data_IF_351374360538
#
_entry.id   IF_351374360538
#
_cell.length_a   1.000
_cell.length_b   1.000
_cell.length_c   1.000
_cell.angle_alpha   90.00
_cell.angle_beta   90.00
_cell.angle_gamma   90.00
#
_symmetry.space_group_name_H-M   'P 1'
#
loop_
_entity.id
_entity.type
_entity.pdbx_description
1 polymer ?
#
# COMPACT_ATOMS: atom_id res chain seq x y z
N UNK A 1 -46.32 -9.41 -64.04
CA UNK A 1 -45.60 -10.81 -64.11
C UNK A 1 -46.85 -11.76 -64.25
N UNK A 2 -46.76 -11.86 -65.52
CA UNK A 2 -47.96 -13.28 -65.71
C UNK A 2 -47.07 -14.74 -65.46
N UNK A 3 -47.11 -15.35 -64.56
CA UNK A 3 -47.06 -16.22 -63.89
C UNK A 3 -47.77 -17.81 -64.76
N UNK A 4 -47.29 -18.28 -65.44
CA UNK A 4 -47.96 -19.35 -65.90
C UNK A 4 -48.89 -19.75 -65.34
N UNK A 5 -50.34 -19.92 -65.80
CA UNK A 5 -51.32 -20.30 -65.60
C UNK A 5 -51.96 -21.65 -65.85
N UNK A 6 -52.99 -22.38 -65.53
CA UNK A 6 -53.46 -23.27 -66.08
C UNK A 6 -53.98 -24.07 -64.89
N UNK A 7 -55.49 -24.74 -64.87
CA UNK A 7 -56.09 -25.58 -63.74
C UNK A 7 -55.62 -26.62 -63.46
N UNK A 8 -55.54 -26.82 -62.03
CA UNK A 8 -55.10 -27.92 -61.39
C UNK A 8 -55.69 -29.16 -61.90
N UNK A 9 -57.01 -29.33 -62.54
CA UNK A 9 -57.48 -30.47 -63.51
C UNK A 9 -57.31 -30.57 -64.65
N UNK A 10 -55.99 -29.68 -65.31
CA UNK A 10 -56.02 -29.81 -66.40
C UNK A 10 -54.47 -30.58 -66.85
N UNK A 11 -53.72 -31.59 -67.26
CA UNK A 11 -52.27 -31.62 -67.82
C UNK A 11 -51.86 -30.23 -68.26
N UNK A 12 -50.26 -30.49 -67.83
CA UNK A 12 -49.58 -28.88 -68.34
C UNK A 12 -49.65 -28.63 -69.80
N UNK A 13 -49.99 -27.78 -70.51
CA UNK A 13 -50.25 -27.84 -71.68
C UNK A 13 -49.10 -27.80 -72.81
N UNK A 14 -47.64 -27.74 -72.04
CA UNK A 14 -46.45 -27.73 -72.68
C UNK A 14 -45.16 -27.64 -71.60
N UNK A 15 -44.09 -28.05 -71.60
CA UNK A 15 -43.16 -27.80 -70.56
C UNK A 15 -42.92 -26.97 -70.35
N UNK A 16 -42.97 -26.85 -68.61
CA UNK A 16 -42.92 -25.71 -68.01
C UNK A 16 -41.91 -24.18 -68.44
N UNK A 17 -40.20 -24.82 -68.99
CA UNK A 17 -39.32 -23.85 -69.46
C UNK A 17 -40.08 -23.13 -70.25
N UNK A 18 -40.77 -23.82 -71.69
CA UNK A 18 -40.82 -23.39 -72.72
C UNK A 18 -42.46 -22.17 -72.32
N UNK A 19 -42.96 -22.36 -71.44
CA UNK A 19 -44.43 -21.38 -70.90
C UNK A 19 -43.50 -20.56 -70.19
N UNK A 20 -42.76 -20.88 -69.79
CA UNK A 20 -41.88 -19.76 -68.93
C UNK A 20 -41.25 -18.33 -69.91
N UNK A 21 -40.36 -19.07 -70.86
CA UNK A 21 -40.04 -18.36 -71.81
C UNK A 21 -40.75 -17.73 -73.03
N UNK A 22 -41.76 -17.98 -73.13
CA UNK A 22 -42.84 -17.50 -74.37
C UNK A 22 -43.89 -16.66 -73.29
N UNK A 23 -43.84 -16.11 -71.81
CA UNK A 23 -44.83 -15.53 -71.14
C UNK A 23 -43.80 -14.46 -70.70
N UNK A 24 -42.58 -14.87 -70.19
CA UNK A 24 -41.23 -14.02 -70.17
C UNK A 24 -41.10 -12.57 -71.65
N UNK A 25 -41.19 -13.19 -72.46
CA UNK A 25 -40.89 -12.74 -73.97
C UNK A 25 -42.47 -11.85 -73.88
N UNK A 26 -43.42 -12.59 -74.24
CA UNK A 26 -44.84 -12.08 -74.16
C UNK A 26 -44.80 -10.45 -72.79
N UNK A 27 -44.43 -10.32 -71.34
CA UNK A 27 -44.26 -9.85 -70.16
C UNK A 27 -43.26 -8.88 -71.14
N UNK A 28 -42.58 -8.52 -71.52
CA UNK A 28 -40.86 -7.71 -71.62
C UNK A 28 -41.73 -7.27 -73.23
N UNK A 29 -42.57 -7.44 -74.01
CA UNK A 29 -42.73 -7.15 -75.53
C UNK A 29 -43.96 -5.87 -74.79
N UNK A 30 -45.03 -6.54 -73.96
CA UNK A 30 -46.15 -5.87 -73.70
C UNK A 30 -45.93 -4.48 -72.58
N UNK A 31 -44.99 -4.72 -71.87
CA UNK A 31 -44.26 -3.66 -71.51
C UNK A 31 -43.12 -2.55 -72.24
N UNK A 32 -42.77 -3.01 -73.19
CA UNK A 32 -41.63 -2.30 -74.02
C UNK A 32 -42.84 -1.87 -75.03
N UNK A 33 -44.03 -2.04 -75.64
CA UNK A 33 -45.15 -0.87 -76.13
C UNK A 33 -45.64 -0.25 -75.08
N UNK A 34 -45.77 0.09 -74.13
CA UNK A 34 -46.44 0.60 -73.17
C UNK A 34 -45.39 1.66 -72.81
N UNK A 35 -44.19 1.53 -73.55
CA UNK A 35 -43.22 3.16 -73.09
C UNK A 35 -42.26 2.67 -71.94
N UNK A 36 -42.15 1.48 -71.02
CA UNK A 36 -41.15 1.47 -70.69
C UNK A 36 -39.58 1.30 -70.61
N UNK A 37 -38.91 2.40 -69.87
CA UNK A 37 -37.76 2.56 -69.85
C UNK A 37 -37.07 1.54 -70.30
N UNK A 38 -35.49 0.79 -70.67
CA UNK A 38 -34.63 0.24 -70.76
C UNK A 38 -34.21 0.01 -69.39
N UNK A 39 -33.88 1.19 -68.20
CA UNK A 39 -33.40 0.48 -67.29
C UNK A 39 -34.78 -0.38 -66.17
N UNK A 40 -35.76 -0.17 -66.94
CA UNK A 40 -36.84 -1.23 -65.73
C UNK A 40 -37.43 -2.54 -66.75
N UNK A 41 -36.43 -2.52 -67.61
CA UNK A 41 -37.22 -3.79 -68.57
C UNK A 41 -36.25 -4.75 -68.11
N UNK A 42 -35.32 -4.44 -67.26
CA UNK A 42 -34.10 -5.54 -67.03
C UNK A 42 -34.58 -6.57 -65.53
N UNK A 43 -35.74 -5.66 -64.83
CA UNK A 43 -36.42 -6.40 -63.78
C UNK A 43 -37.81 -7.31 -64.27
N UNK A 44 -38.55 -7.40 -65.24
CA UNK A 44 -39.39 -8.10 -66.09
C UNK A 44 -38.66 -8.98 -66.28
N UNK A 45 -39.65 -10.12 -65.67
CA UNK A 45 -39.74 -11.82 -65.96
C UNK A 45 -39.34 -13.09 -64.92
N UNK A 46 -39.09 -14.09 -65.14
CA UNK A 46 -38.73 -14.59 -64.38
C UNK A 46 -37.27 -15.42 -64.07
N UNK A 47 -36.47 -14.62 -64.95
CA UNK A 47 -34.89 -14.86 -64.89
C UNK A 47 -34.92 -13.35 -63.64
N UNK A 48 -35.69 -12.47 -63.38
CA UNK A 48 -35.39 -11.44 -62.62
C UNK A 48 -36.24 -11.49 -60.97
N UNK A 49 -37.19 -12.62 -61.17
CA UNK A 49 -37.82 -12.94 -59.95
C UNK A 49 -37.22 -14.02 -59.16
N UNK A 50 -36.11 -15.21 -60.07
CA UNK A 50 -35.99 -16.02 -59.18
C UNK A 50 -33.81 -15.11 -58.93
N UNK A 51 -33.24 -14.47 -59.49
CA UNK A 51 -32.34 -13.71 -58.71
C UNK A 51 -32.60 -12.96 -57.66
N UNK A 52 -34.11 -12.17 -57.62
CA UNK A 52 -34.64 -11.45 -56.19
C UNK A 52 -34.56 -12.58 -55.30
N UNK A 53 -35.76 -13.83 -55.37
CA UNK A 53 -35.55 -14.52 -54.39
C UNK A 53 -34.44 -15.47 -54.01
N UNK A 54 -33.37 -15.81 -54.74
CA UNK A 54 -31.84 -16.39 -54.26
C UNK A 54 -31.04 -14.96 -53.56
N UNK A 55 -31.37 -13.63 -54.22
CA UNK A 55 -30.27 -12.80 -53.20
C UNK A 55 -31.34 -12.43 -51.70
N UNK A 56 -32.65 -12.73 -51.63
CA UNK A 56 -33.36 -12.51 -50.65
C UNK A 56 -33.60 -13.68 -49.20
N UNK A 57 -33.47 -14.86 -50.11
CA UNK A 57 -33.17 -16.38 -49.42
C UNK A 57 -31.47 -15.95 -48.87
N UNK A 58 -30.41 -15.66 -49.71
CA UNK A 58 -29.35 -15.46 -49.60
C UNK A 58 -28.84 -14.32 -48.02
N UNK A 59 -29.97 -13.05 -48.40
CA UNK A 59 -29.84 -12.37 -47.17
C UNK A 59 -30.73 -12.86 -45.93
N UNK A 60 -31.90 -13.58 -45.72
CA UNK A 60 -32.73 -14.21 -45.17
C UNK A 60 -31.41 -15.32 -43.91
N UNK A 61 -30.75 -15.81 -44.67
CA UNK A 61 -29.65 -16.88 -44.51
C UNK A 61 -28.64 -15.92 -43.34
N UNK A 62 -27.91 -14.85 -43.88
CA UNK A 62 -26.86 -14.28 -43.19
C UNK A 62 -27.38 -13.70 -42.17
N UNK A 63 -28.51 -12.79 -42.22
CA UNK A 63 -29.27 -12.14 -41.24
C UNK A 63 -29.74 -13.14 -39.80
N UNK A 64 -29.78 -14.52 -40.25
CA UNK A 64 -30.24 -15.53 -39.19
C UNK A 64 -28.85 -16.16 -38.70
N UNK A 65 -27.80 -15.96 -39.59
CA UNK A 65 -26.46 -16.32 -38.63
C UNK A 65 -25.92 -15.28 -38.40
N UNK A 66 -25.95 -14.56 -38.49
CA UNK A 66 -24.96 -13.04 -37.85
C UNK A 66 -25.11 -13.03 -36.27
N UNK A 67 -26.43 -12.97 -36.06
CA UNK A 67 -26.57 -13.41 -34.47
C UNK A 67 -25.93 -14.54 -33.75
N UNK A 68 -25.83 -15.58 -33.96
CA UNK A 68 -25.00 -17.09 -33.87
C UNK A 68 -24.10 -16.95 -33.69
N UNK A 69 -23.49 -16.47 -34.42
CA UNK A 69 -21.90 -15.97 -34.67
C UNK A 69 -21.72 -15.48 -33.40
N UNK A 70 -22.47 -14.52 -33.61
CA UNK A 70 -21.72 -13.26 -32.13
C UNK A 70 -21.92 -13.98 -30.93
N UNK A 71 -23.05 -14.32 -30.62
CA UNK A 71 -23.49 -15.44 -29.45
C UNK A 71 -22.45 -16.35 -29.49
N UNK A 72 -21.70 -17.20 -30.09
CA UNK A 72 -21.06 -17.81 -30.38
C UNK A 72 -19.28 -17.07 -30.05
N UNK A 73 -18.91 -15.96 -30.44
CA UNK A 73 -18.06 -15.17 -30.18
C UNK A 73 -18.34 -14.73 -28.71
N UNK A 74 -19.26 -14.08 -28.49
CA UNK A 74 -19.29 -13.79 -26.88
C UNK A 74 -19.37 -15.06 -25.77
N UNK A 75 -19.67 -16.20 -26.30
CA UNK A 75 -19.65 -17.63 -25.20
C UNK A 75 -18.06 -18.05 -25.34
N UNK A 76 -17.31 -17.94 -26.61
CA UNK A 76 -15.64 -18.18 -26.62
C UNK A 76 -15.01 -17.68 -25.78
N UNK A 77 -15.25 -16.18 -25.90
CA UNK A 77 -15.07 -14.84 -24.84
C UNK A 77 -14.94 -15.22 -23.87
N UNK A 78 -15.94 -15.25 -22.98
CA UNK A 78 -16.45 -15.68 -21.60
C UNK A 78 -16.21 -16.92 -20.84
N UNK A 79 -15.93 -17.92 -21.86
CA UNK A 79 -15.59 -19.15 -21.32
C UNK A 79 -13.96 -18.89 -21.20
N UNK A 80 -13.20 -18.42 -21.99
CA UNK A 80 -11.75 -18.16 -22.58
C UNK A 80 -11.53 -16.99 -21.04
N UNK A 81 -11.74 -16.55 -20.72
CA UNK A 81 -12.19 -15.46 -19.30
C UNK A 81 -12.04 -16.61 -18.07
N UNK A 82 -13.27 -17.20 -18.18
CA UNK A 82 -13.42 -18.01 -16.68
C UNK A 82 -12.30 -19.23 -16.87
N UNK A 83 -12.02 -19.61 -17.86
CA UNK A 83 -10.30 -20.73 -18.21
C UNK A 83 -9.36 -19.64 -17.03
N UNK A 84 -9.03 -18.55 -17.89
CA UNK A 84 -7.82 -17.56 -17.24
C UNK A 84 -8.76 -17.60 -15.62
N UNK A 85 -9.35 -17.27 -15.34
CA UNK A 85 -9.43 -17.10 -13.67
C UNK A 85 -9.38 -18.26 -12.83
N UNK A 86 -9.99 -19.43 -13.33
CA UNK A 86 -9.97 -20.75 -12.44
C UNK A 86 -8.13 -20.76 -12.83
N UNK A 87 -7.44 -20.73 -13.90
CA UNK A 87 -6.23 -21.07 -13.77
C UNK A 87 -5.30 -20.57 -13.14
N UNK A 88 -5.65 -19.34 -12.69
CA UNK A 88 -5.09 -18.62 -11.71
C UNK A 88 -5.59 -18.96 -10.25
N UNK A 89 -6.66 -19.18 -10.01
CA UNK A 89 -6.98 -19.62 -8.90
C UNK A 89 -6.83 -21.01 -8.70
N UNK A 90 -6.43 -21.83 -9.13
CA UNK A 90 -5.81 -23.14 -8.96
C UNK A 90 -4.48 -23.25 -8.82
N UNK A 91 -3.80 -22.43 -9.57
CA UNK A 91 -2.15 -22.03 -9.27
C UNK A 91 -2.05 -21.40 -8.06
N UNK A 92 -3.02 -20.43 -7.52
CA UNK A 92 -2.84 -19.44 -6.46
C UNK A 92 -2.62 -20.77 -5.24
N UNK A 93 -3.61 -21.97 -5.28
CA UNK A 93 -4.12 -22.56 -4.24
C UNK A 93 -2.52 -23.72 -3.95
N UNK A 94 -2.08 -23.69 -5.14
CA UNK A 94 -1.34 -24.98 -4.50
C UNK A 94 -0.27 -24.79 -2.95
N UNK A 95 -0.16 -25.33 -2.63
CA UNK A 95 0.71 -25.11 -1.44
C UNK A 95 2.36 -24.73 -1.60
N UNK A 96 3.20 -25.85 -2.29
CA UNK A 96 4.14 -25.47 -2.69
C UNK A 96 4.52 -23.57 -3.52
N UNK A 97 2.91 -23.49 -4.27
CA UNK A 97 2.91 -22.25 -4.68
C UNK A 97 3.24 -21.04 -3.87
N UNK A 98 2.18 -21.41 -2.55
CA UNK A 98 1.82 -21.02 -1.77
C UNK A 98 2.90 -19.92 -1.12
N UNK A 99 3.73 -20.95 -0.42
CA UNK A 99 5.30 -20.34 0.41
C UNK A 99 6.22 -20.12 -0.74
N UNK A 100 6.04 -19.80 -2.18
CA UNK A 100 6.85 -19.10 -2.98
C UNK A 100 6.39 -17.71 -3.09
N UNK A 101 5.02 -17.76 -3.43
CA UNK A 101 4.39 -16.38 -3.65
C UNK A 101 4.13 -15.44 -2.87
N UNK A 102 4.10 -16.43 -1.07
CA UNK A 102 4.21 -15.68 0.11
C UNK A 102 5.58 -15.09 0.30
N UNK A 103 7.10 -15.75 0.14
CA UNK A 103 8.23 -15.06 0.22
C UNK A 103 8.11 -14.06 -1.08
N UNK A 104 7.44 -14.31 -2.17
CA UNK A 104 7.41 -12.97 -2.93
C UNK A 104 6.98 -11.64 -3.12
N UNK A 105 5.73 -12.07 -2.59
CA UNK A 105 4.98 -11.14 -1.74
C UNK A 105 5.83 -9.95 -0.79
N UNK A 106 6.16 -10.63 0.30
CA UNK A 106 7.29 -10.18 1.31
C UNK A 106 8.55 -9.68 0.55
N UNK A 107 8.76 -9.82 0.58
CA UNK A 107 9.89 -9.70 -0.64
C UNK A 107 9.60 -8.21 -1.37
N UNK A 108 8.33 -8.11 -2.34
CA UNK A 108 7.83 -7.04 -2.90
C UNK A 108 7.65 -6.07 -1.77
N UNK A 109 6.92 -5.84 -0.83
CA UNK A 109 6.45 -5.61 0.46
C UNK A 109 7.77 -4.94 0.73
N UNK A 110 8.76 -5.49 1.58
CA UNK A 110 9.89 -4.75 1.93
C UNK A 110 10.62 -3.91 0.82
N UNK A 111 10.83 -4.29 -0.50
CA UNK A 111 11.30 -2.85 -1.22
C UNK A 111 10.51 -2.10 -1.73
N UNK A 112 9.27 -2.18 -1.47
CA UNK A 112 8.13 -0.97 -1.59
C UNK A 112 7.67 -0.24 -0.31
N UNK A 113 8.32 -0.64 0.95
CA UNK A 113 8.36 0.05 2.09
C UNK A 113 9.40 1.01 1.58
N UNK A 114 11.07 0.52 1.17
CA UNK A 114 11.98 1.68 0.95
C UNK A 114 11.21 2.87 0.20
N UNK A 115 10.64 2.42 -0.49
CA UNK A 115 10.14 4.10 -1.37
C UNK A 115 9.20 4.88 -0.92
N UNK A 116 8.30 4.19 -0.13
CA UNK A 116 7.48 5.34 1.09
C UNK A 116 8.24 5.23 1.97
N UNK A 117 9.61 5.13 2.47
CA UNK A 117 10.78 5.96 3.02
C UNK A 117 11.29 6.61 2.62
N UNK A 118 11.60 6.76 1.55
CA UNK A 118 11.96 7.51 0.41
C UNK A 118 11.32 9.17 0.70
N UNK A 119 9.92 8.57 0.59
CA UNK A 119 8.96 10.04 0.47
C UNK A 119 8.19 10.42 -0.80
N UNK A 120 6.93 8.87 -1.08
CA UNK A 120 6.53 9.20 -2.16
C UNK A 120 5.23 10.00 -1.33
N UNK A 121 4.71 11.06 -2.64
CA UNK A 121 3.30 11.87 -2.70
C UNK A 121 2.47 10.94 -2.51
N UNK A 122 1.10 11.70 -2.11
CA UNK A 122 -0.06 11.40 -2.58
C UNK A 122 -0.48 9.90 -1.77
N UNK A 123 0.01 9.64 -1.10
CA UNK A 123 0.09 8.03 0.14
C UNK A 123 -0.76 8.34 0.97
N UNK A 124 -1.91 7.40 1.44
CA UNK A 124 -2.78 7.40 2.66
C UNK A 124 -2.21 6.34 3.21
N UNK A 125 -2.71 5.79 4.52
CA UNK A 125 -2.88 6.86 5.62
C UNK A 125 -1.70 7.87 5.89
N UNK A 126 -2.49 9.20 5.73
CA UNK A 126 -1.30 10.00 6.41
C UNK A 126 -1.62 10.86 7.83
N UNK A 127 -1.30 11.41 8.63
CA UNK A 127 -1.12 12.19 9.94
C UNK A 127 -0.56 13.45 10.14
N UNK A 128 -1.13 14.57 11.11
CA UNK A 128 -0.44 15.22 11.30
C UNK A 128 0.21 15.12 12.98
N UNK A 129 1.19 15.83 13.21
CA UNK A 129 1.88 15.04 14.45
C UNK A 129 0.41 15.06 15.96
N UNK A 130 -0.45 15.69 15.62
CA UNK A 130 -1.22 15.74 17.22
C UNK A 130 -2.09 14.15 17.21
N UNK A 131 -2.22 14.13 15.80
CA UNK A 131 -2.96 12.79 15.92
C UNK A 131 -2.34 11.52 15.85
N UNK A 132 -1.13 11.65 15.24
CA UNK A 132 0.10 10.44 15.74
C UNK A 132 0.49 10.04 17.43
N UNK A 133 0.71 11.64 18.15
CA UNK A 133 0.94 11.13 19.58
C UNK A 133 -0.41 10.85 20.54
N UNK A 134 -1.50 11.05 19.88
CA UNK A 134 -3.21 10.65 20.63
C UNK A 134 -3.27 9.12 20.42
N UNK A 135 -2.96 8.71 18.91
CA UNK A 135 -3.03 7.56 18.48
C UNK A 135 -2.18 6.25 19.47
N UNK A 136 -0.70 6.97 19.57
CA UNK A 136 0.35 6.00 20.19
C UNK A 136 0.15 6.28 21.32
N UNK A 137 -0.69 6.93 22.07
CA UNK A 137 -0.99 7.08 23.44
C UNK A 137 -2.02 6.09 23.99
N UNK A 138 -3.31 5.92 22.77
CA UNK A 138 -4.36 5.49 22.75
C UNK A 138 -3.62 3.73 22.99
N UNK A 139 -2.90 3.48 21.88
CA UNK A 139 -2.69 2.37 21.47
C UNK A 139 -1.96 1.46 22.86
N UNK A 140 -0.83 2.36 23.69
CA UNK A 140 -0.35 1.84 24.82
C UNK A 140 -0.65 1.92 26.33
N UNK A 141 -1.84 2.95 25.89
CA UNK A 141 -2.89 2.93 27.38
C UNK A 141 -3.88 1.42 27.16
N UNK A 142 -3.96 1.21 26.02
CA UNK A 142 -4.87 -0.11 26.10
C UNK A 142 -4.23 -1.25 25.97
N UNK A 143 -3.15 -1.28 25.68
CA UNK A 143 -2.02 -2.38 25.43
C UNK A 143 -1.31 -2.61 26.64
N UNK A 144 -1.81 -1.68 27.93
CA UNK A 144 -1.29 -1.10 29.48
C UNK A 144 0.48 -1.19 29.97
N UNK A 145 1.03 -0.56 28.31
CA UNK A 145 2.22 -0.14 28.69
C UNK A 145 2.90 0.36 30.23
N UNK A 146 3.74 -0.14 30.94
CA UNK A 146 4.04 0.39 31.72
C UNK A 146 6.19 0.49 32.18
N UNK A 147 6.64 0.15 31.05
CA UNK A 147 8.09 -0.04 30.99
C UNK A 147 8.74 1.44 30.68
N UNK A 148 7.69 2.44 30.06
CA UNK A 148 8.30 3.52 29.88
C UNK A 148 7.63 5.38 30.51
N UNK A 149 7.87 5.92 30.60
CA UNK A 149 6.73 7.24 30.85
C UNK A 149 6.43 7.88 29.48
N UNK A 150 4.94 7.77 29.32
CA UNK A 150 4.56 8.69 28.46
C UNK A 150 4.39 9.86 28.12
N UNK A 151 4.59 10.62 28.83
CA UNK A 151 4.87 12.11 28.88
C UNK A 151 6.24 12.64 29.33
N UNK A 152 6.84 13.81 28.92
CA UNK A 152 8.88 13.85 29.17
C UNK A 152 8.99 14.35 29.97
N UNK A 153 8.38 14.79 31.12
CA UNK A 153 8.54 15.46 32.13
C UNK A 153 7.26 15.48 33.52
N UNK A 154 7.54 15.36 34.54
CA UNK A 154 6.33 15.69 35.62
C UNK A 154 5.54 17.31 35.51
N UNK A 155 6.23 18.08 34.99
CA UNK A 155 5.72 19.19 34.17
C UNK A 155 4.76 19.26 33.73
N UNK A 156 4.44 18.45 32.57
CA UNK A 156 3.19 18.28 31.43
C UNK A 156 2.25 17.42 32.50
N UNK A 157 1.15 17.74 32.94
CA UNK A 157 0.12 17.59 33.79
C UNK A 157 -0.45 16.69 32.59
N UNK A 158 -0.65 16.65 30.98
CA UNK A 158 -1.76 16.33 30.12
C UNK A 158 -0.57 15.73 28.82
N UNK A 159 -0.99 14.78 27.92
CA UNK A 159 -0.83 14.96 26.56
C UNK A 159 -1.15 16.24 26.17
N UNK A 160 -2.05 17.04 26.03
CA UNK A 160 -2.89 17.90 25.83
C UNK A 160 -1.42 19.23 25.72
N UNK A 161 -1.03 19.18 27.00
CA UNK A 161 0.07 20.48 27.75
C UNK A 161 1.21 20.36 26.67
N UNK A 162 1.68 18.61 26.08
CA UNK A 162 3.00 17.75 25.60
C UNK A 162 2.83 18.60 24.43
N UNK A 163 1.36 18.06 23.42
CA UNK A 163 1.04 18.70 22.16
C UNK A 163 1.11 19.89 22.10
N UNK A 164 0.54 20.80 23.09
CA UNK A 164 0.65 22.43 22.85
C UNK A 164 1.78 23.10 22.84
N UNK A 165 2.85 22.57 23.54
CA UNK A 165 4.08 22.56 24.00
C UNK A 165 5.31 22.92 22.48
N UNK A 166 4.68 21.62 21.91
CA UNK A 166 5.40 21.13 20.66
C UNK A 166 4.85 21.95 19.42
N UNK A 167 3.44 22.22 19.97
CA UNK A 167 2.57 23.09 18.86
C UNK A 167 3.51 24.37 18.79
N UNK A 168 3.12 25.43 20.05
CA UNK A 168 3.33 26.69 19.89
C UNK A 168 4.67 27.13 20.41
N UNK A 169 5.44 26.58 21.20
CA UNK A 169 6.51 26.92 22.19
C UNK A 169 7.58 26.53 21.50
N UNK A 170 7.95 24.56 20.61
CA UNK A 170 9.25 24.51 20.29
C UNK A 170 8.52 24.69 18.59
N UNK A 171 7.57 24.97 17.80
CA UNK A 171 7.02 24.36 16.86
C UNK A 171 8.14 23.94 15.62
N UNK A 172 7.76 22.38 16.14
CA UNK A 172 8.17 21.65 15.85
C UNK A 172 7.70 21.39 13.50
N UNK A 173 8.66 21.28 13.12
CA UNK A 173 8.20 22.03 11.75
C UNK A 173 7.25 20.54 11.19
N UNK A 174 6.49 21.06 10.02
CA UNK A 174 5.48 20.20 9.87
C UNK A 174 4.68 19.63 10.94
N UNK A 175 4.32 20.47 11.74
CA UNK A 175 3.33 19.63 12.83
C UNK A 175 1.78 19.60 12.61
N UNK A 176 1.24 20.51 12.13
CA UNK A 176 0.02 20.66 11.50
C UNK A 176 0.06 19.63 9.71
N UNK A 177 1.10 19.46 9.38
CA UNK A 177 1.35 19.12 7.74
C UNK A 177 0.86 17.66 7.64
N UNK A 178 -0.18 16.78 7.20
CA UNK A 178 -0.48 15.34 6.96
C UNK A 178 0.44 15.28 5.89
N UNK A 179 1.34 14.02 6.57
CA UNK A 179 2.67 13.41 6.29
C UNK A 179 2.23 11.78 6.38
N UNK A 180 3.56 10.76 5.68
CA UNK A 180 3.57 9.73 6.01
C UNK A 180 5.01 9.35 5.40
N UNK A 181 5.65 8.44 5.37
CA UNK A 181 6.72 7.66 5.38
C UNK A 181 7.76 8.42 5.95
N UNK A 182 9.10 8.42 4.89
CA UNK A 182 10.30 9.43 5.52
C UNK A 182 9.55 10.84 6.11
N UNK A 183 8.92 11.68 5.33
CA UNK A 183 8.56 13.07 6.15
C UNK A 183 7.98 13.07 7.12
N UNK A 184 7.16 12.06 7.97
CA UNK A 184 6.47 11.77 8.79
C UNK A 184 8.04 10.83 9.93
N UNK A 185 8.72 10.17 9.61
CA UNK A 185 9.67 9.26 10.27
C UNK A 185 10.50 10.99 10.67
N UNK A 186 11.19 11.86 9.44
CA UNK A 186 11.72 12.81 9.86
C UNK A 186 11.20 14.06 11.33
N UNK A 187 9.88 14.52 11.32
CA UNK A 187 9.24 14.83 12.47
C UNK A 187 9.00 13.77 13.53
N UNK A 188 9.03 12.18 13.09
CA UNK A 188 9.13 11.99 14.59
C UNK A 188 10.64 11.83 15.23
N UNK A 189 11.64 11.97 14.70
CA UNK A 189 12.87 12.54 14.94
C UNK A 189 13.17 13.25 15.52
N UNK A 190 12.71 14.66 15.41
CA UNK A 190 12.59 15.45 15.75
C UNK A 190 11.73 15.99 17.08
N UNK A 191 10.31 14.98 17.22
CA UNK A 191 9.59 14.80 18.21
C UNK A 191 10.37 14.27 19.47
N UNK A 192 10.81 12.72 19.18
CA UNK A 192 11.50 12.29 19.79
C UNK A 192 13.21 12.57 20.77
N UNK A 193 13.75 13.58 19.95
CA UNK A 193 14.91 14.17 20.41
C UNK A 193 14.56 15.40 21.25
N UNK A 194 13.15 15.86 21.25
CA UNK A 194 12.63 17.16 22.25
C UNK A 194 12.15 15.66 23.11
N UNK A 195 11.54 15.30 23.55
CA UNK A 195 11.36 14.02 24.47
C UNK A 195 12.55 13.90 25.27
N UNK A 196 13.48 13.79 24.67
CA UNK A 196 15.19 12.95 25.26
C UNK A 196 15.48 14.37 26.17
N UNK A 197 15.18 15.86 25.51
CA UNK A 197 16.17 16.84 25.98
C UNK A 197 15.70 17.07 27.60
N UNK A 198 13.99 16.72 28.29
CA UNK A 198 13.75 17.06 29.12
C UNK A 198 14.27 15.53 30.22
N UNK A 199 15.27 14.34 29.63
CA UNK A 199 15.76 13.68 30.13
C UNK A 199 17.21 14.46 31.19
N UNK A 200 16.85 15.79 31.58
CA UNK A 200 17.65 16.94 32.69
C UNK A 200 17.82 15.96 33.99
N UNK A 201 18.58 15.58 34.56
CA UNK A 201 18.14 15.34 36.39
C UNK A 201 18.38 16.56 37.10
N UNK A 202 16.91 16.86 37.18
CA UNK A 202 16.71 17.68 38.14
C UNK A 202 16.47 17.37 39.33
N UNK A 203 16.76 16.64 39.80
CA UNK A 203 17.30 15.68 41.44
C UNK A 203 17.68 16.95 42.08
N UNK A 204 17.21 17.25 43.42
CA UNK A 204 18.13 18.14 43.97
C UNK A 204 18.78 17.37 45.07
N UNK A 205 20.15 17.27 44.83
CA UNK A 205 21.19 15.71 45.63
C UNK A 205 21.13 16.84 46.94
N UNK A 206 20.47 15.65 48.21
CA UNK A 206 20.21 16.65 49.51
C UNK A 206 21.98 15.33 50.35
N UNK A 207 22.11 16.32 51.73
CA UNK A 207 22.97 16.36 52.41
C UNK A 207 23.30 14.42 52.60
N UNK A 208 21.88 13.66 53.14
CA UNK A 208 21.47 12.31 53.67
C UNK A 208 21.88 11.42 52.14
N UNK A 209 22.02 12.37 50.50
CA UNK A 209 21.73 11.13 49.74
C UNK A 209 23.52 11.12 49.47
N UNK A 210 24.42 11.91 49.67
CA UNK A 210 25.56 11.87 49.98
C UNK A 210 26.04 11.21 50.52
N UNK A 211 25.88 11.56 52.20
CA UNK A 211 26.14 10.03 53.61
C UNK A 211 25.90 9.11 52.56
N UNK A 212 24.74 8.42 52.42
CA UNK A 212 24.38 7.42 51.90
C UNK A 212 25.08 6.54 51.21
N UNK A 213 25.21 7.57 49.70
CA UNK A 213 26.47 7.11 48.39
C UNK A 213 27.87 7.17 49.18
N UNK A 214 28.28 7.73 49.93
CA UNK A 214 29.43 7.23 50.69
C UNK A 214 29.53 6.54 51.52
N UNK A 215 28.53 5.90 52.43
CA UNK A 215 28.52 4.78 52.91
C UNK A 215 29.59 5.00 54.28
N UNK A 216 29.53 3.75 55.55
CA UNK A 216 29.99 3.87 56.47
C UNK A 216 31.55 3.58 56.47
N UNK A 217 32.35 2.90 55.35
CA UNK A 217 33.91 2.80 54.66
C UNK A 217 34.17 3.93 55.08
N UNK A 218 35.22 4.27 55.82
CA UNK A 218 36.25 5.25 55.81
C UNK A 218 37.41 5.04 55.27
N UNK A 219 38.03 4.16 53.99
CA UNK A 219 39.06 4.01 53.74
C UNK A 219 39.17 3.67 51.98
N UNK A 220 39.37 4.64 51.45
CA UNK A 220 39.27 4.41 50.12
C UNK A 220 38.46 4.76 49.09
N UNK A 221 36.92 5.30 49.24
CA UNK A 221 35.97 5.98 48.50
C UNK A 221 36.39 7.47 47.92
N UNK A 222 36.82 7.92 46.71
CA UNK A 222 37.10 9.42 46.22
C UNK A 222 35.52 10.17 46.45
N UNK A 223 35.73 11.78 46.14
CA UNK A 223 34.56 11.86 45.66
C UNK A 223 34.13 11.70 44.35
N UNK A 224 34.73 11.52 43.32
CA UNK A 224 34.44 10.61 41.79
C UNK A 224 33.53 9.51 42.14
N UNK A 225 33.80 8.09 42.70
CA UNK A 225 32.86 7.42 43.57
C UNK A 225 31.47 7.91 44.20
N UNK A 226 31.52 8.80 44.87
CA UNK A 226 30.36 9.00 45.24
C UNK A 226 29.35 9.81 44.11
N UNK A 227 29.52 10.60 43.47
CA UNK A 227 29.11 10.82 41.96
C UNK A 227 28.48 10.03 41.63
N UNK A 228 29.12 9.52 40.82
CA UNK A 228 28.92 7.97 40.22
C UNK A 228 27.81 7.67 40.94
N UNK A 229 27.99 6.96 42.14
CA UNK A 229 26.91 6.11 42.09
C UNK A 229 25.48 7.08 42.67
N UNK A 230 25.62 8.72 42.84
CA UNK A 230 24.60 9.65 43.03
C UNK A 230 23.89 9.51 41.34
N UNK A 231 24.61 9.45 40.31
CA UNK A 231 24.72 9.67 39.32
C UNK A 231 23.76 8.27 38.30
N UNK A 232 24.47 7.37 39.16
CA UNK A 232 23.89 5.90 38.30
C UNK A 232 22.08 5.66 38.91
N UNK A 233 22.22 6.19 40.41
CA UNK A 233 20.87 6.12 41.09
C UNK A 233 19.60 6.71 40.82
N UNK A 234 19.81 8.46 40.73
CA UNK A 234 19.15 9.29 40.04
C UNK A 234 18.96 8.80 38.62
N UNK A 235 19.86 9.50 37.30
CA UNK A 235 19.89 9.50 35.98
C UNK A 235 19.45 8.53 35.23
N UNK A 236 20.48 7.37 36.03
CA UNK A 236 20.47 5.81 35.02
C UNK A 236 18.82 5.52 34.69
N UNK A 237 17.89 5.43 35.41
CA UNK A 237 16.76 4.57 35.54
C UNK A 237 15.70 5.43 34.76
N UNK A 238 15.74 7.06 34.86
CA UNK A 238 14.79 7.60 34.17
C UNK A 238 15.29 7.84 32.98
N UNK A 239 16.47 7.71 32.43
CA UNK A 239 17.17 8.07 31.51
C UNK A 239 16.52 6.37 30.18
N UNK A 240 16.84 5.49 31.10
CA UNK A 240 16.99 4.44 30.43
C UNK A 240 15.23 4.28 29.57
N UNK A 241 13.94 4.91 30.96
CA UNK A 241 12.38 5.22 30.70
C UNK A 241 12.19 5.60 29.53
N UNK A 242 13.36 6.57 29.19
CA UNK A 242 13.14 7.76 28.09
C UNK A 242 13.02 6.85 26.76
N UNK A 243 14.82 6.56 26.97
CA UNK A 243 15.09 5.57 25.31
C UNK A 243 13.95 5.00 25.45
N UNK A 244 12.94 4.15 26.58
CA UNK A 244 12.29 3.24 26.21
C UNK A 244 11.11 3.39 25.47
N UNK A 245 10.32 5.45 25.49
CA UNK A 245 9.60 5.89 24.64
C UNK A 245 10.28 5.96 23.22
N UNK A 246 10.97 6.23 22.93
CA UNK A 246 11.83 6.56 21.88
C UNK A 246 11.76 5.21 21.31
N UNK A 247 12.15 4.35 21.71
CA UNK A 247 12.44 2.98 20.91
C UNK A 247 11.05 2.72 20.50
N UNK A 248 9.72 2.78 21.57
CA UNK A 248 8.17 2.07 21.37
C UNK A 248 7.78 3.02 20.09
N UNK A 249 8.07 4.54 19.96
CA UNK A 249 7.60 5.49 18.90
C UNK A 249 7.81 5.02 17.92
N UNK A 250 9.20 4.87 17.81
CA UNK A 250 10.15 4.41 16.39
C UNK A 250 9.48 3.11 15.68
N UNK A 251 9.30 1.97 16.82
CA UNK A 251 8.61 0.84 16.45
C UNK A 251 7.06 1.08 15.80
N UNK A 252 6.50 1.85 16.41
CA UNK A 252 5.14 2.20 16.60
C UNK A 252 4.94 2.85 14.90
N UNK A 253 5.66 3.68 14.71
CA UNK A 253 5.68 4.03 13.53
C UNK A 253 6.00 3.26 12.39
N UNK A 254 6.93 2.08 12.28
CA UNK A 254 6.55 1.05 11.13
C UNK A 254 5.75 0.72 10.93
N UNK A 255 5.15 0.12 12.84
CA UNK A 255 3.85 -1.00 12.88
C UNK A 255 2.72 -0.55 11.64
N UNK A 256 2.75 1.39 11.64
CA UNK A 256 1.69 1.36 11.29
C UNK A 256 1.55 1.76 9.87
N UNK A 257 2.78 1.90 9.07
CA UNK A 257 3.44 1.79 7.30
C UNK A 257 2.61 0.97 6.47
N UNK A 258 2.27 -0.26 7.22
CA UNK A 258 2.26 -1.22 6.48
C UNK A 258 0.69 -0.97 5.32
N UNK A 259 -0.45 -0.45 6.05
CA UNK A 259 -1.48 -0.21 4.72
C UNK A 259 -0.91 0.74 3.53
N UNK A 260 0.02 2.33 4.30
CA UNK A 260 0.65 2.99 3.27
C UNK A 260 0.99 2.31 2.15
N UNK A 261 2.14 1.15 2.46
CA UNK A 261 2.83 0.12 1.65
C UNK A 261 2.17 -0.31 0.53
N UNK A 262 0.84 -0.74 1.23
CA UNK A 262 -0.41 -1.60 0.33
C UNK A 262 -0.79 -1.09 -0.44
N UNK A 263 -0.77 0.81 -0.59
CA UNK A 263 -1.29 1.26 -0.84
C UNK A 263 -0.48 2.10 -2.16
N UNK A 264 0.62 1.92 -1.69
CA UNK A 264 1.70 2.58 -2.74
C UNK A 264 1.86 1.44 -3.76
N UNK A 265 2.14 0.05 -3.64
CA UNK A 265 1.95 -1.15 -3.83
C UNK A 265 0.79 -1.13 -5.50
N UNK A 266 -0.56 -0.69 -4.64
CA UNK A 266 -2.16 -0.84 -5.67
C UNK A 266 -1.76 0.69 -6.16
N UNK A 267 -1.31 1.57 -6.12
CA UNK A 267 -1.55 2.79 -6.95
C UNK A 267 -1.08 2.82 -8.36
N UNK A 268 0.31 2.24 -8.12
CA UNK A 268 1.01 1.87 -9.27
C UNK A 268 0.36 1.15 -10.61
N UNK A 269 -0.54 0.73 -10.66
CA UNK A 269 -1.69 0.26 -11.59
C UNK A 269 -2.08 1.20 -12.86
N UNK A 270 -1.66 1.05 -13.43
CA UNK A 270 -2.24 2.37 -14.49
C UNK A 270 -1.66 3.89 -14.11
N UNK A 271 -0.67 3.84 -13.00
CA UNK A 271 -0.09 5.74 -13.37
C UNK A 271 1.00 5.56 -14.05
N UNK A 272 1.37 6.86 -14.36
CA UNK A 272 2.21 7.42 -15.23
C UNK A 272 3.69 6.89 -14.96
N UNK A 273 3.50 6.93 -13.47
CA UNK A 273 4.83 6.42 -12.83
C UNK A 273 5.41 4.88 -12.72
N UNK A 274 4.24 4.42 -13.55
CA UNK A 274 4.44 2.54 -13.06
C UNK A 274 6.06 2.18 -14.08
N UNK A 275 6.44 2.61 -14.64
CA UNK A 275 7.63 1.83 -15.03
C UNK A 275 8.37 1.94 -14.24
N UNK A 276 8.78 3.52 -13.71
CA UNK A 276 9.52 3.39 -12.76
C UNK A 276 9.96 2.39 -11.82
N UNK A 277 9.14 1.78 -11.60
CA UNK A 277 9.00 0.72 -9.60
C UNK A 277 8.66 -0.80 -10.46
N UNK A 278 8.71 -1.99 -10.10
CA UNK A 278 9.04 -3.12 -9.99
C UNK A 278 7.02 -3.15 -10.39
N UNK A 279 6.99 -3.84 -11.54
CA UNK A 279 5.61 -4.18 -12.46
C UNK A 279 4.98 -5.04 -11.48
N UNK A 280 5.64 -6.40 -11.28
CA UNK A 280 5.25 -7.19 -9.73
C UNK A 280 4.17 -6.34 -8.38
N UNK A 281 4.20 -5.15 -8.30
CA UNK A 281 3.65 -4.78 -7.07
C UNK A 281 2.08 -4.24 -6.84
N UNK A 282 1.61 -4.22 -7.97
CA UNK A 282 0.30 -4.20 -7.83
C UNK A 282 -0.45 -5.49 -7.76
N UNK A 283 -0.08 -7.24 -8.65
CA UNK A 283 -0.35 -8.10 -8.53
C UNK A 283 0.11 -8.45 -6.96
N UNK A 284 1.40 -8.31 -6.39
CA UNK A 284 1.22 -9.07 -5.13
C UNK A 284 0.79 -8.43 -3.96
N UNK A 285 0.42 -6.37 -4.17
CA UNK A 285 -0.78 -6.40 -3.61
C UNK A 285 -2.10 -6.96 -3.30
N UNK A 286 -2.42 -6.51 -4.44
CA UNK A 286 -3.78 -7.72 -5.04
C UNK A 286 -3.75 -8.82 -4.09
N UNK A 287 -2.86 -9.74 -4.28
CA UNK A 287 -2.72 -11.31 -3.72
C UNK A 287 -2.89 -10.74 -2.42
N UNK A 288 -1.54 -9.63 -1.60
CA UNK A 288 -2.13 -9.60 0.00
C UNK A 288 -3.06 -9.61 0.06
N UNK A 289 -4.19 -8.85 -0.42
CA UNK A 289 -5.17 -8.11 -0.41
C UNK A 289 -6.06 -8.86 0.05
N UNK A 290 -6.26 -10.18 -1.23
CA UNK A 290 -7.22 -11.00 -0.58
C UNK A 290 -7.02 -12.47 -0.53
N UNK A 291 -6.05 -12.45 -0.26
CA UNK A 291 -5.62 -14.13 0.43
C UNK A 291 -5.18 -13.40 2.15
N UNK A 292 -5.83 -13.68 3.33
CA UNK A 292 -5.70 -13.81 4.21
C UNK A 292 -4.62 -14.42 4.85
N UNK A 293 -4.33 -15.36 4.64
CA UNK A 293 -2.79 -16.08 5.04
C UNK A 293 -1.61 -15.45 4.63
N UNK A 294 -1.54 -14.79 3.02
CA UNK A 294 -0.68 -14.06 2.95
C UNK A 294 -0.68 -12.81 3.57
N UNK A 295 -1.92 -12.39 3.90
CA UNK A 295 -1.43 -10.94 5.06
C UNK A 295 -0.72 -11.55 6.24
N UNK A 296 -1.74 -12.74 6.68
CA UNK A 296 -0.96 -12.80 8.30
C UNK A 296 0.42 -13.02 8.24
N UNK A 297 1.13 -13.86 7.41
CA UNK A 297 2.70 -14.24 7.16
C UNK A 297 3.04 -12.87 7.24
N UNK A 298 3.07 -12.38 6.31
CA UNK A 298 3.52 -10.34 5.60
C UNK A 298 3.51 -9.74 7.19
N UNK A 299 2.52 -9.59 7.53
CA UNK A 299 1.94 -8.44 8.60
C UNK A 299 2.90 -9.20 10.10
N UNK A 300 2.64 -10.60 10.30
CA UNK A 300 3.49 -11.19 11.45
C UNK A 300 5.07 -11.25 11.65
N UNK A 301 5.41 -11.42 10.16
CA UNK A 301 6.86 -11.17 10.03
C UNK A 301 7.70 -9.79 10.20
N UNK A 302 6.47 -9.10 9.48
CA UNK A 302 6.66 -7.50 9.57
C UNK A 302 6.92 -6.87 11.04
N UNK A 303 6.06 -7.39 12.09
CA UNK A 303 6.09 -7.30 13.49
C UNK A 303 6.85 -8.17 14.06
N UNK A 304 7.43 -9.08 14.17
CA UNK A 304 8.16 -9.83 14.59
C UNK A 304 9.68 -9.23 14.61
N UNK A 305 10.07 -8.12 13.37
CA UNK A 305 10.96 -7.84 12.87
C UNK A 305 11.34 -6.86 13.64
N UNK A 306 10.10 -5.93 13.46
CA UNK A 306 10.19 -4.15 14.27
C UNK A 306 10.05 -4.66 15.67
N UNK A 307 10.02 -5.69 16.47
CA UNK A 307 9.44 -6.20 17.73
C UNK A 307 11.08 -6.39 18.55
N UNK A 308 12.00 -7.16 17.22
CA UNK A 308 13.02 -7.41 17.49
C UNK A 308 14.31 -6.24 17.07
N UNK A 309 14.11 -5.32 16.59
CA UNK A 309 14.83 -4.34 16.28
C UNK A 309 14.73 -3.31 17.44
N UNK A 310 13.47 -3.39 17.75
CA UNK A 310 12.92 -2.08 19.65
C UNK A 310 14.37 -3.28 20.65
N UNK A 311 14.14 -4.18 20.68
CA UNK A 311 14.74 -5.10 21.44
C UNK A 311 16.75 -4.87 21.66
N UNK A 312 16.47 -5.07 20.41
CA UNK A 312 17.79 -4.67 19.87
C UNK A 312 18.28 -3.01 19.99
N UNK A 313 18.07 -1.98 19.83
CA UNK A 313 17.84 -0.78 19.76
C UNK A 313 17.66 -0.54 21.72
N UNK A 314 16.87 -1.17 22.34
CA UNK A 314 17.52 -0.99 23.70
C UNK A 314 18.89 -1.82 24.28
N UNK A 315 18.14 -2.91 23.69
CA UNK A 315 19.78 -3.31 24.49
C UNK A 315 21.34 -2.52 24.32
N UNK A 316 21.14 -2.38 23.05
CA UNK A 316 22.38 -1.18 23.14
C UNK A 316 22.44 -0.50 23.17
N UNK A 317 21.53 0.16 23.74
CA UNK A 317 21.49 1.74 24.33
C UNK A 317 21.83 1.89 25.97
N UNK A 318 21.09 0.33 26.64
CA UNK A 318 21.09 -0.03 28.17
C UNK A 318 22.43 -0.33 28.18
N UNK A 319 23.68 -1.01 27.28
CA UNK A 319 24.50 -1.33 27.27
C UNK A 319 25.40 0.09 27.31
N UNK A 320 25.07 1.20 26.44
CA UNK A 320 25.90 2.61 26.25
C UNK A 320 25.77 3.26 27.77
N UNK A 321 24.47 3.03 28.16
CA UNK A 321 23.65 3.57 29.59
C UNK A 321 24.81 3.60 30.76
N UNK A 322 24.94 1.91 30.78
CA UNK A 322 25.86 1.46 32.02
C UNK A 322 27.23 1.34 31.76
N UNK A 323 27.39 1.64 30.39
CA UNK A 323 28.92 2.20 29.88
C UNK A 323 29.75 3.30 30.87
N UNK A 324 28.66 4.30 30.58
CA UNK A 324 28.41 5.96 30.49
C UNK A 324 28.21 6.09 32.18
N UNK A 325 27.55 5.44 32.53
CA UNK A 325 27.17 6.07 34.18
C UNK A 325 28.31 4.90 35.09
N UNK A 326 29.34 3.95 34.43
CA UNK A 326 30.21 3.40 35.32
C UNK A 326 31.65 4.18 35.03
N UNK A 327 31.52 5.17 33.89
CA UNK A 327 33.31 6.01 34.09
C UNK A 327 32.11 7.24 33.00
N UNK A 328 31.59 8.11 33.69
CA UNK A 328 30.89 9.77 33.48
C UNK A 328 32.24 10.58 32.64
N UNK A 329 33.48 10.29 33.68
CA UNK A 329 34.49 11.28 33.72
C UNK A 329 34.90 10.95 32.40
N UNK A 330 35.09 10.29 31.79
CA UNK A 330 35.13 10.12 30.38
C UNK A 330 35.25 11.05 29.03
N UNK A 331 33.26 11.64 29.74
CA UNK A 331 32.34 11.84 28.40
C UNK A 331 32.82 13.20 28.86
N UNK A 332 33.12 14.03 30.17
CA UNK A 332 33.36 15.06 30.31
C UNK A 332 34.50 15.54 29.64
N UNK A 333 35.27 15.02 29.35
CA UNK A 333 36.57 15.52 29.00
C UNK A 333 36.83 16.58 27.17
N UNK A 334 35.48 15.81 26.76
CA UNK A 334 35.30 16.56 25.39
C UNK A 334 34.72 18.17 25.30
N UNK A 335 33.43 18.47 26.56
CA UNK A 335 32.80 19.64 26.23
C UNK A 335 33.98 20.80 27.16
N UNK A 336 34.60 20.37 28.11
CA UNK A 336 35.18 21.17 28.74
C UNK A 336 36.75 21.38 28.25
N UNK A 337 37.40 21.12 27.31
CA UNK A 337 38.45 21.01 26.70
C UNK A 337 38.64 23.02 26.07
N UNK A 338 38.34 23.79 26.83
CA UNK A 338 39.14 24.81 26.82
C UNK A 338 41.10 25.02 26.65
N UNK A 339 41.74 25.64 26.01
CA UNK A 339 43.16 25.75 25.96
C UNK A 339 43.50 26.60 27.49
N UNK A 340 43.32 25.95 28.45
CA UNK A 340 44.27 26.68 29.24
C UNK A 340 43.96 26.70 31.07
N UNK A 341 42.99 25.78 31.64
CA UNK A 341 42.92 25.37 32.70
C UNK A 341 43.38 24.37 33.68
N UNK A 342 44.70 24.29 33.29
CA UNK A 342 45.61 23.22 33.98
C UNK A 342 46.23 23.41 35.03
N UNK A 343 46.68 24.76 35.12
CA UNK A 343 47.16 25.28 37.04
C UNK A 343 46.36 26.27 37.72
N UNK A 344 45.93 25.28 38.54
CA UNK A 344 45.36 25.83 39.60
C UNK A 344 44.14 25.28 40.59
N UNK A 345 44.87 23.90 40.70
CA UNK A 345 43.75 22.87 41.91
C UNK A 345 44.48 21.63 42.45
N UNK A 346 45.95 22.20 42.54
CA UNK A 346 46.81 21.72 44.18
C UNK A 346 46.55 22.28 45.31
N UNK A 347 45.65 22.60 46.26
CA UNK A 347 46.28 22.90 47.40
C UNK A 347 44.55 22.15 48.11
#
# INVERSE_FOLDING_TARGET
MTLPWWPDTSPMPKPFNDIKDEKDTEDRNQMASKGLSDLYMGTIGFRSFVKYMEKKIEQMFADAIDPVLTNLKDLKSTASQQKRDLETEYNDTDPHRILSTTRDCGISFATALTHVMEGVLDLQPVMNLDEELRAFHTYHQTLGSAHFSMLPSEDFCSLNDYIDYLRNEIQIGAFDVEVNGGAQFRRLMMEVEIFLRFSEIAVEIKKRDVIQARGVSMSSLTWRDVVVKLLSHEAHLPLQRRVAYVGERIKWFFEIQKDAVLEFMTKLEGSPTANLFSPLYPQHAKLIKQNAMIKHAVWQTYDKSCGRQLRQFIELFENMLTSTFSNPWVFLKGATSSPGADESLQE
#
